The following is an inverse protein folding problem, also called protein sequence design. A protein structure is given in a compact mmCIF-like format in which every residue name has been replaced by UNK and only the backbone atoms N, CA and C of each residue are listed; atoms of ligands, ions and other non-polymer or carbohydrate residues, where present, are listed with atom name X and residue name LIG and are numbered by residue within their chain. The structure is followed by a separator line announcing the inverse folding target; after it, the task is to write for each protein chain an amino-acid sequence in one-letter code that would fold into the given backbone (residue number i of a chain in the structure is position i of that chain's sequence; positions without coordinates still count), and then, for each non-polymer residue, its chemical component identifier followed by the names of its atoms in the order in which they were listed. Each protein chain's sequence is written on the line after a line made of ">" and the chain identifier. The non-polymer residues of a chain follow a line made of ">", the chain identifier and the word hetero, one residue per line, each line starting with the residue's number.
data_IF_498589154269
#
_entry.id   IF_498589154269
#
_cell.length_a   1.000
_cell.length_b   1.000
_cell.length_c   1.000
_cell.angle_alpha   90.00
_cell.angle_beta   90.00
_cell.angle_gamma   90.00
#
_symmetry.space_group_name_H-M   'P 1'
#
loop_
_entity.id
_entity.type
_entity.pdbx_description
1 polymer ?
#
# COMPACT_ATOMS: atom_id res chain seq x y z
N UNK A 1 30.15 37.94 50.66
CA UNK A 1 30.95 36.77 49.89
C UNK A 1 29.94 35.52 49.74
N UNK A 2 29.07 34.81 50.23
CA UNK A 2 28.39 33.76 50.40
C UNK A 2 26.89 33.81 49.82
N UNK A 3 26.38 34.97 49.06
CA UNK A 3 24.98 35.06 48.64
C UNK A 3 25.32 34.81 46.85
N UNK A 4 26.67 35.47 46.74
CA UNK A 4 26.88 35.40 44.92
C UNK A 4 27.14 33.89 44.52
N UNK A 5 28.06 33.03 45.32
CA UNK A 5 27.98 31.18 45.07
C UNK A 5 26.55 30.84 45.11
N UNK A 6 25.55 31.19 45.63
CA UNK A 6 24.55 30.41 45.60
C UNK A 6 23.79 30.58 44.37
N UNK A 7 24.03 32.06 43.93
CA UNK A 7 22.99 32.36 42.37
C UNK A 7 23.57 31.81 41.59
N UNK A 8 25.30 31.59 41.60
CA UNK A 8 26.09 31.17 40.17
C UNK A 8 26.00 29.36 39.66
N UNK A 9 25.35 28.93 41.15
CA UNK A 9 24.76 27.59 41.39
C UNK A 9 23.62 27.06 41.02
N UNK A 10 23.13 27.68 41.36
CA UNK A 10 21.37 27.84 40.80
C UNK A 10 21.12 28.39 39.41
N UNK A 11 21.34 29.07 38.93
CA UNK A 11 21.81 29.21 37.23
C UNK A 11 22.66 28.01 36.54
N UNK A 12 23.79 27.30 37.48
CA UNK A 12 24.46 26.45 36.54
C UNK A 12 23.34 24.98 36.48
N UNK A 13 22.76 25.11 37.71
CA UNK A 13 22.06 23.90 37.71
C UNK A 13 20.24 24.26 36.78
N UNK A 14 19.99 25.20 36.83
CA UNK A 14 18.66 25.70 35.69
C UNK A 14 19.26 25.36 34.40
N UNK A 15 20.50 26.07 33.86
CA UNK A 15 21.09 25.12 32.50
C UNK A 15 21.09 23.76 32.37
N UNK A 16 21.55 23.34 33.10
CA UNK A 16 21.49 22.06 32.92
C UNK A 16 20.19 21.27 33.22
N UNK A 17 19.07 21.39 33.69
CA UNK A 17 17.87 21.15 33.57
C UNK A 17 17.47 21.34 32.60
N UNK A 18 17.28 22.39 31.69
CA UNK A 18 17.07 22.77 30.34
C UNK A 18 18.06 21.73 29.16
N UNK A 19 19.22 21.71 29.60
CA UNK A 19 19.80 21.20 28.51
C UNK A 19 19.64 19.51 28.55
N UNK A 20 19.24 18.50 30.01
CA UNK A 20 18.54 17.60 29.91
C UNK A 20 17.18 17.47 29.37
N UNK A 21 16.29 18.03 29.53
CA UNK A 21 14.99 18.16 29.01
C UNK A 21 15.14 18.43 27.46
N UNK A 22 16.21 19.10 26.74
CA UNK A 22 16.53 19.42 25.29
C UNK A 22 16.82 18.22 24.67
N UNK A 23 17.33 17.10 25.12
CA UNK A 23 17.42 15.67 24.71
C UNK A 23 16.81 14.49 25.25
N UNK A 24 15.40 14.57 25.31
CA UNK A 24 14.38 13.75 25.20
C UNK A 24 13.58 13.77 23.95
N UNK A 25 13.56 14.38 23.11
CA UNK A 25 12.85 13.89 21.79
C UNK A 25 13.80 12.84 20.61
N UNK A 26 14.40 11.97 20.98
CA UNK A 26 14.68 10.87 20.11
C UNK A 26 13.44 9.98 20.28
N UNK A 27 12.35 9.83 18.99
CA UNK A 27 11.93 8.32 19.18
C UNK A 27 12.06 7.61 18.37
N UNK A 28 12.87 6.52 19.39
CA UNK A 28 13.26 5.52 18.70
C UNK A 28 12.66 4.26 17.92
N UNK A 29 11.89 4.55 17.25
CA UNK A 29 11.03 3.63 16.39
C UNK A 29 12.01 3.15 15.31
N UNK A 30 12.38 1.69 15.75
CA UNK A 30 13.10 1.48 14.76
C UNK A 30 11.80 0.30 13.58
N UNK A 31 12.18 0.32 12.44
CA UNK A 31 11.02 -0.69 11.75
C UNK A 31 10.72 -2.10 12.02
N UNK A 32 12.14 -2.89 12.32
CA UNK A 32 12.02 -4.01 12.81
C UNK A 32 11.00 -4.28 14.20
N UNK A 33 10.57 -3.37 14.67
CA UNK A 33 9.86 -3.83 16.14
C UNK A 33 8.07 -3.18 15.73
N UNK A 34 7.79 -3.34 14.85
CA UNK A 34 6.42 -2.77 13.95
C UNK A 34 6.02 -4.05 13.79
N UNK A 35 4.44 -3.88 14.17
CA UNK A 35 3.54 -5.44 14.05
C UNK A 35 3.18 -5.58 12.77
N UNK A 36 3.51 -7.14 12.47
CA UNK A 36 3.13 -7.44 10.63
C UNK A 36 2.08 -8.20 11.11
N UNK A 37 1.62 -8.53 12.13
CA UNK A 37 0.30 -9.28 12.64
C UNK A 37 -1.28 -9.14 11.78
N UNK A 38 -0.59 -7.99 10.89
CA UNK A 38 -2.32 -7.50 10.44
C UNK A 38 -2.03 -8.53 8.86
N UNK A 39 -0.97 -9.08 8.39
CA UNK A 39 -0.77 -9.71 7.42
C UNK A 39 -1.65 -10.82 7.69
N UNK A 40 -1.64 -11.47 8.52
CA UNK A 40 -2.46 -12.98 9.14
C UNK A 40 -3.55 -12.87 10.01
N UNK A 41 -3.63 -11.79 10.84
CA UNK A 41 -5.27 -11.60 11.89
C UNK A 41 -5.94 -10.97 10.98
N UNK A 42 -7.21 -11.26 10.64
CA UNK A 42 -8.25 -10.57 9.84
C UNK A 42 -8.99 -9.43 10.61
N UNK A 43 -8.99 -9.27 11.83
CA UNK A 43 -9.53 -8.49 13.12
C UNK A 43 -8.35 -7.32 12.78
N UNK A 44 -7.17 -7.44 12.82
CA UNK A 44 -6.44 -6.10 12.28
C UNK A 44 -6.88 -5.90 10.94
N UNK A 45 -7.41 -5.76 10.05
CA UNK A 45 -7.40 -5.56 8.32
C UNK A 45 -9.09 -4.58 8.74
N UNK A 46 -9.31 -3.26 8.50
CA UNK A 46 -9.72 -2.43 8.06
C UNK A 46 -10.52 -2.71 6.52
N UNK A 47 -11.07 -3.41 6.20
CA UNK A 47 -11.64 -3.84 4.66
C UNK A 47 -12.14 -2.26 3.74
N UNK A 48 -11.67 -1.66 3.17
CA UNK A 48 -11.61 -1.04 2.38
C UNK A 48 -11.18 0.20 2.77
N UNK A 49 -9.67 0.09 3.40
CA UNK A 49 -9.10 1.38 3.96
C UNK A 49 -7.92 0.79 2.54
N UNK A 50 -7.46 2.13 2.08
CA UNK A 50 -6.79 2.12 1.00
C UNK A 50 -5.94 3.43 1.04
N UNK A 51 -4.50 3.27 0.85
CA UNK A 51 -3.72 4.52 0.36
C UNK A 51 -3.20 4.04 -0.97
N UNK A 52 -2.67 5.62 -1.70
CA UNK A 52 -1.98 5.62 -2.66
C UNK A 52 -1.15 6.90 -2.51
N UNK A 53 -0.01 6.44 -3.21
CA UNK A 53 0.94 7.71 -3.10
C UNK A 53 1.17 8.21 -4.38
N UNK A 54 1.17 9.31 -4.63
CA UNK A 54 1.66 9.91 -6.12
C UNK A 54 2.63 11.26 -5.74
N UNK A 55 3.83 11.41 -6.90
CA UNK A 55 5.08 12.24 -6.63
C UNK A 55 4.16 13.39 -7.51
N UNK A 56 3.83 14.40 -6.32
CA UNK A 56 3.43 15.97 -7.27
C UNK A 56 4.35 16.76 -8.41
N UNK A 57 6.38 16.66 -7.49
CA UNK A 57 6.85 17.32 -8.26
C UNK A 57 8.27 16.65 -7.22
N UNK A 58 9.42 17.01 -7.77
CA UNK A 58 10.77 16.49 -6.99
C UNK A 58 10.72 16.56 -5.91
N UNK A 59 10.07 17.30 -4.81
CA UNK A 59 9.99 17.90 -3.47
C UNK A 59 8.59 17.43 -3.03
N UNK A 60 7.62 17.30 -3.40
CA UNK A 60 6.33 16.54 -2.80
C UNK A 60 5.87 15.39 -3.39
N UNK A 61 5.35 14.69 -2.54
CA UNK A 61 4.61 13.12 -2.74
C UNK A 61 3.00 13.98 -2.12
N UNK A 62 2.05 13.32 -2.56
CA UNK A 62 1.00 13.06 -2.02
C UNK A 62 0.54 12.03 -1.44
N UNK A 63 -0.04 11.44 -0.03
CA UNK A 63 -0.48 10.33 0.15
C UNK A 63 -1.70 10.25 0.43
N UNK A 64 -2.66 9.75 -0.71
CA UNK A 64 -4.12 9.56 -0.77
C UNK A 64 -4.68 8.60 0.74
N UNK A 65 -5.69 8.93 1.00
CA UNK A 65 -6.27 7.89 2.12
C UNK A 65 -8.02 7.76 1.54
N UNK A 66 -8.15 6.37 1.59
CA UNK A 66 -9.67 6.33 1.64
C UNK A 66 -9.71 5.35 2.74
N UNK A 67 -11.14 5.35 3.42
CA UNK A 67 -11.69 4.69 4.45
C UNK A 67 -12.89 4.48 4.46
N UNK A 68 -13.85 3.61 4.98
CA UNK A 68 -14.90 3.68 4.78
C UNK A 68 -15.58 4.10 6.25
N UNK A 69 -16.55 5.37 6.55
CA UNK A 69 -16.96 6.19 7.77
C UNK A 69 -17.61 4.60 8.76
N UNK A 70 -18.18 3.84 8.05
CA UNK A 70 -19.56 2.73 8.65
C UNK A 70 -19.16 1.86 8.95
N UNK A 71 -17.37 1.27 8.86
CA UNK A 71 -16.96 0.36 9.45
C UNK A 71 -16.12 0.85 10.64
N UNK A 72 -16.29 1.85 11.36
CA UNK A 72 -15.99 2.90 12.36
C UNK A 72 -16.73 2.43 13.56
N UNK A 73 -16.24 2.59 14.78
CA UNK A 73 -17.04 2.06 16.05
C UNK A 73 -17.18 3.65 16.41
N UNK A 74 -18.94 3.59 16.67
CA UNK A 74 -19.61 5.17 16.97
C UNK A 74 -19.87 5.11 18.42
N UNK A 75 -19.37 5.66 19.04
CA UNK A 75 -19.56 5.80 20.46
C UNK A 75 -20.49 7.17 21.13
N UNK A 76 -21.23 7.24 21.88
CA UNK A 76 -21.91 8.31 22.28
C UNK A 76 -21.10 9.56 23.27
N UNK A 77 -20.81 10.67 22.55
CA UNK A 77 -19.87 11.66 23.51
C UNK A 77 -20.94 12.71 23.65
N UNK A 78 -20.94 13.29 24.70
CA UNK A 78 -21.46 14.74 25.16
C UNK A 78 -22.87 14.89 24.58
N UNK A 79 -23.85 13.34 24.31
CA UNK A 79 -25.15 12.96 23.57
C UNK A 79 -25.13 13.47 22.00
N UNK A 80 -23.80 13.39 21.42
CA UNK A 80 -23.78 12.87 19.86
C UNK A 80 -23.19 11.54 19.78
N UNK A 81 -23.72 10.96 19.17
CA UNK A 81 -22.74 9.95 18.43
C UNK A 81 -21.64 9.61 17.32
N UNK A 82 -20.55 10.14 17.80
CA UNK A 82 -19.53 10.26 17.04
C UNK A 82 -18.83 9.19 17.08
N UNK A 83 -17.84 9.14 15.61
CA UNK A 83 -16.44 7.92 15.13
C UNK A 83 -15.49 8.86 15.62
N UNK A 84 -14.33 8.36 16.30
CA UNK A 84 -13.01 8.95 16.34
C UNK A 84 -12.08 8.22 15.64
N UNK A 85 -11.16 8.74 14.97
CA UNK A 85 -9.66 8.32 14.16
C UNK A 85 -8.45 9.11 14.21
N UNK A 86 -7.75 8.30 13.98
CA UNK A 86 -6.24 9.02 14.24
C UNK A 86 -5.54 8.55 12.51
N UNK A 87 -4.90 9.30 11.78
CA UNK A 87 -4.35 8.52 10.82
C UNK A 87 -2.38 9.13 11.30
N UNK A 88 -1.49 8.24 11.12
CA UNK A 88 0.01 8.63 11.62
C UNK A 88 0.70 7.98 10.47
N UNK A 89 1.33 8.47 9.99
CA UNK A 89 2.26 8.23 9.11
C UNK A 89 3.92 8.58 9.29
N UNK A 90 4.76 7.76 9.29
CA UNK A 90 6.57 7.71 9.58
C UNK A 90 7.56 7.55 8.16
N UNK A 91 7.80 8.40 7.69
CA UNK A 91 8.64 8.40 7.23
C UNK A 91 9.78 8.02 7.04
N UNK A 92 10.65 6.71 6.56
CA UNK A 92 12.26 5.98 6.74
C UNK A 92 12.64 6.39 5.76
N UNK A 93 14.38 6.19 5.49
CA UNK A 93 14.99 5.93 4.59
C UNK A 93 15.21 4.89 3.70
N UNK A 94 15.16 3.65 4.83
CA UNK A 94 14.55 2.46 3.61
C UNK A 94 14.34 1.18 5.28
N UNK A 95 14.28 -0.13 4.70
CA UNK A 95 13.71 -1.12 6.04
C UNK A 95 14.66 -1.38 6.55
N UNK A 96 16.13 -1.75 6.33
CA UNK A 96 16.98 -1.71 7.33
C UNK A 96 17.56 -0.68 8.09
N UNK A 97 18.01 0.65 7.36
CA UNK A 97 18.58 1.39 8.07
C UNK A 97 17.09 2.21 8.60
N UNK A 98 16.41 2.03 9.66
CA UNK A 98 15.12 2.45 10.38
C UNK A 98 15.54 4.25 10.75
N UNK A 99 15.99 4.94 10.43
CA UNK A 99 16.22 6.26 10.54
C UNK A 99 14.67 7.13 10.05
N UNK A 100 14.62 7.50 11.18
CA UNK A 100 13.13 8.40 10.79
C UNK A 100 13.63 9.62 10.05
N UNK A 101 13.06 9.71 9.46
CA UNK A 101 13.33 11.19 8.44
C UNK A 101 12.49 12.52 9.16
N UNK A 102 10.59 12.08 8.63
CA UNK A 102 9.77 12.81 9.30
C UNK A 102 8.90 11.96 9.64
N UNK A 103 7.83 12.59 10.70
CA UNK A 103 6.20 11.98 10.80
C UNK A 103 5.00 12.99 11.23
N UNK A 104 3.75 12.63 10.77
CA UNK A 104 2.78 13.25 11.54
C UNK A 104 1.63 12.70 12.04
N UNK A 105 0.78 13.20 12.75
CA UNK A 105 -0.57 12.47 13.28
C UNK A 105 -1.42 13.66 13.09
N UNK A 106 -2.65 12.78 12.13
CA UNK A 106 -4.02 13.48 11.72
C UNK A 106 -5.10 12.82 12.36
N UNK A 107 -5.45 14.24 13.21
CA UNK A 107 -6.85 13.36 14.40
C UNK A 107 -8.28 13.99 13.08
N UNK A 108 -9.19 12.91 13.15
CA UNK A 108 -10.21 13.55 12.54
C UNK A 108 -11.67 12.72 13.40
N UNK A 109 -13.13 13.23 13.10
CA UNK A 109 -13.69 12.89 13.85
C UNK A 109 -15.21 12.94 12.67
N UNK A 110 -16.45 11.69 12.89
CA UNK A 110 -17.13 11.95 11.82
C UNK A 110 -18.55 12.10 12.86
N UNK A 111 -19.43 12.52 12.76
CA UNK A 111 -20.83 12.94 13.97
C UNK A 111 -21.93 13.19 13.15
N UNK A 112 -21.76 13.07 11.61
CA UNK A 112 -23.28 12.54 10.96
C UNK A 112 -23.31 11.40 10.62
N UNK A 113 -22.77 10.21 11.05
CA UNK A 113 -23.13 8.97 10.44
C UNK A 113 -22.65 8.91 9.22
N UNK A 114 -22.55 9.34 8.76
CA UNK A 114 -22.46 9.78 7.00
C UNK A 114 -21.90 7.95 6.41
N UNK A 115 -23.03 7.49 5.65
CA UNK A 115 -22.21 6.16 4.99
C UNK A 115 -22.10 7.01 3.77
N UNK A 116 -21.10 5.83 3.43
CA UNK A 116 -19.68 6.09 2.54
C UNK A 116 -18.34 6.15 3.40
N UNK A 117 -17.57 6.58 1.99
CA UNK A 117 -15.79 6.95 2.37
C UNK A 117 -15.67 7.83 2.39
N UNK A 118 -14.41 8.21 3.65
CA UNK A 118 -13.85 9.56 3.37
C UNK A 118 -12.49 9.28 2.61
N UNK A 119 -12.56 10.43 1.75
CA UNK A 119 -11.01 10.47 1.31
C UNK A 119 -10.24 11.86 1.32
N UNK A 120 -9.00 12.04 1.72
CA UNK A 120 -8.55 12.86 2.40
C UNK A 120 -6.80 12.32 1.66
N UNK A 121 -6.15 13.78 1.46
CA UNK A 121 -4.86 13.74 0.67
C UNK A 121 -4.00 14.42 1.87
N UNK A 122 -2.49 14.05 2.10
CA UNK A 122 -2.06 14.44 2.53
C UNK A 122 -0.27 14.88 1.97
N UNK A 123 0.33 15.71 2.14
CA UNK A 123 0.87 16.14 1.44
C UNK A 123 2.40 16.33 1.78
N UNK A 124 3.69 15.71 1.81
CA UNK A 124 4.29 15.09 2.36
C UNK A 124 5.22 15.90 1.90
N UNK A 125 6.78 17.09 2.15
CA UNK A 125 7.80 17.34 1.72
C UNK A 125 8.83 16.47 2.00
N UNK A 126 9.44 15.79 0.62
CA UNK A 126 10.52 14.53 0.57
C UNK A 126 10.90 14.85 -1.21
N UNK A 127 12.41 14.91 -0.80
CA UNK A 127 13.01 15.41 -2.35
C UNK A 127 13.31 13.96 -3.00
N UNK A 128 13.69 14.03 -4.41
CA UNK A 128 14.00 13.18 -5.14
C UNK A 128 15.43 12.91 -4.30
N UNK A 129 15.80 11.44 -4.99
CA UNK A 129 17.57 10.97 -5.02
C UNK A 129 17.51 9.70 -3.61
N UNK A 130 16.42 9.48 -3.14
CA UNK A 130 16.64 7.57 -2.88
C UNK A 130 15.11 7.23 -3.14
N UNK A 131 14.60 5.88 -2.27
CA UNK A 131 13.73 5.01 -2.37
C UNK A 131 13.22 4.85 -0.67
N UNK A 132 11.81 5.26 -0.63
CA UNK A 132 11.86 5.56 1.03
C UNK A 132 11.11 4.75 1.39
N UNK A 133 10.55 4.47 2.83
CA UNK A 133 9.44 3.95 3.04
C UNK A 133 8.45 4.49 4.07
N UNK A 134 7.15 4.20 4.18
CA UNK A 134 6.28 5.34 4.66
C UNK A 134 5.58 4.27 5.74
N UNK A 135 5.75 4.27 6.94
CA UNK A 135 4.77 3.45 7.82
C UNK A 135 3.56 4.18 8.09
N UNK A 136 2.30 3.78 7.60
CA UNK A 136 0.99 4.40 8.04
C UNK A 136 0.24 3.04 9.19
N UNK A 137 -0.54 4.31 9.73
CA UNK A 137 -0.85 3.42 11.25
C UNK A 137 -2.37 4.00 11.52
N UNK A 138 -3.57 3.94 11.01
CA UNK A 138 -4.38 4.16 11.13
C UNK A 138 -5.42 3.75 12.29
N UNK A 139 -5.90 4.59 13.48
CA UNK A 139 -6.26 4.26 14.64
C UNK A 139 -7.96 4.76 14.64
N UNK A 140 -8.76 3.63 15.16
CA UNK A 140 -9.85 3.53 15.57
C UNK A 140 -9.85 3.72 17.17
N UNK A 141 -9.96 5.33 17.72
CA UNK A 141 -10.13 5.66 18.85
C UNK A 141 -11.31 4.89 19.63
N UNK A 142 -12.81 4.50 19.05
CA UNK A 142 -13.46 4.58 19.96
C UNK A 142 -13.39 2.98 20.35
N UNK A 143 -12.98 1.71 18.98
CA UNK A 143 -12.99 0.78 18.71
C UNK A 143 -11.72 -0.07 20.01
N UNK A 144 -10.68 1.15 19.48
CA UNK A 144 -9.06 1.18 20.08
C UNK A 144 -8.49 -0.05 19.04
N UNK A 145 -8.71 -0.06 18.10
CA UNK A 145 -8.15 -1.06 16.99
C UNK A 145 -7.44 -0.50 15.97
N UNK A 146 -6.04 -0.81 15.83
CA UNK A 146 -5.12 -0.34 15.04
C UNK A 146 -4.80 -0.82 13.53
N UNK A 147 -5.46 -0.45 12.68
CA UNK A 147 -4.25 -0.62 11.37
C UNK A 147 -3.18 -0.56 10.39
N UNK A 148 -2.81 -1.21 10.43
CA UNK A 148 -1.19 -0.87 9.95
C UNK A 148 -0.37 -1.27 8.56
N UNK A 149 -0.26 -0.26 8.27
CA UNK A 149 -0.02 -0.73 6.64
C UNK A 149 1.42 0.20 6.12
N UNK A 150 2.84 -0.83 5.23
CA UNK A 150 3.81 -0.25 4.66
C UNK A 150 3.21 0.43 2.98
N UNK A 151 4.22 1.32 2.60
CA UNK A 151 4.36 1.70 1.32
C UNK A 151 5.47 2.13 1.01
N UNK A 152 5.77 1.38 0.13
CA UNK A 152 7.51 2.06 -0.65
C UNK A 152 7.06 3.42 -1.40
N UNK A 153 7.78 3.92 -1.14
CA UNK A 153 7.95 5.57 -2.43
C UNK A 153 9.31 5.67 -3.02
N UNK A 154 9.10 5.54 -4.19
CA UNK A 154 10.01 5.11 -5.39
C UNK A 154 10.33 6.87 -5.93
N UNK A 155 11.48 7.27 -5.68
CA UNK A 155 12.42 8.88 -5.89
C UNK A 155 13.54 8.57 -6.37
N UNK A 156 13.71 7.48 -6.86
CA UNK A 156 15.10 7.22 -7.25
C UNK A 156 15.21 7.68 -9.11
N UNK A 157 15.63 8.70 -9.24
CA UNK A 157 15.92 8.56 -10.80
C UNK A 157 14.95 9.61 -11.39
N UNK A 158 14.76 9.64 -12.81
CA UNK A 158 13.88 10.53 -13.47
C UNK A 158 12.43 10.02 -13.31
N UNK A 159 11.82 8.79 -13.28
CA UNK A 159 11.16 8.12 -13.81
C UNK A 159 10.77 6.98 -12.46
N UNK A 160 9.56 7.09 -12.13
CA UNK A 160 9.26 5.98 -11.18
C UNK A 160 7.81 5.93 -10.84
N UNK A 161 7.58 4.74 -10.20
CA UNK A 161 6.06 3.98 -9.95
C UNK A 161 5.38 4.98 -9.55
N UNK A 162 5.64 5.75 -8.85
CA UNK A 162 4.92 6.81 -7.89
C UNK A 162 4.67 7.65 -8.75
N UNK A 163 5.14 7.73 -9.91
CA UNK A 163 4.79 8.94 -10.51
C UNK A 163 3.61 9.18 -11.62
N UNK A 164 3.13 7.73 -11.31
CA UNK A 164 1.68 7.04 -12.07
C UNK A 164 1.06 6.63 -10.73
N UNK A 165 -0.16 7.07 -10.72
CA UNK A 165 -1.80 6.12 -10.71
C UNK A 165 -2.67 6.42 -11.28
N UNK A 166 -3.91 5.42 -11.32
CA UNK A 166 -5.06 5.29 -11.75
C UNK A 166 -6.16 6.15 -11.11
N UNK A 167 -6.65 7.00 -12.16
CA UNK A 167 -8.06 7.40 -11.33
C UNK A 167 -9.24 7.14 -11.85
N UNK A 168 -10.17 7.38 -11.32
CA UNK A 168 -11.68 7.20 -12.25
C UNK A 168 -11.93 8.74 -13.13
N UNK A 169 -13.10 8.84 -13.82
CA UNK A 169 -13.31 9.93 -15.25
C UNK A 169 -12.81 11.57 -14.76
N UNK A 170 -13.53 11.15 -13.39
CA UNK A 170 -13.45 12.55 -12.47
C UNK A 170 -11.89 13.07 -11.67
N UNK A 171 -11.07 12.30 -12.45
CA UNK A 171 -9.82 12.75 -11.28
C UNK A 171 -9.63 11.75 -9.92
N UNK A 172 -10.22 10.73 -9.67
CA UNK A 172 -10.22 10.46 -7.64
C UNK A 172 -9.53 9.29 -8.16
N UNK A 173 -8.37 9.29 -7.55
CA UNK A 173 -7.34 7.61 -7.43
C UNK A 173 -8.08 7.08 -7.27
N UNK A 174 -7.72 6.18 -7.52
CA UNK A 174 -8.33 4.58 -7.82
C UNK A 174 -8.10 3.53 -6.16
N UNK A 175 -6.75 3.94 -6.21
CA UNK A 175 -5.74 3.67 -5.10
C UNK A 175 -5.21 2.00 -5.15
N UNK A 176 -5.62 1.71 -6.41
CA UNK A 176 -4.76 0.44 -7.35
C UNK A 176 -4.29 0.19 -8.26
N UNK A 177 -3.68 -0.74 -8.72
CA UNK A 177 -2.94 -0.31 -10.05
C UNK A 177 -3.77 -1.70 -11.12
N UNK A 178 -4.74 -2.35 -10.82
CA UNK A 178 -6.09 -2.94 -11.52
C UNK A 178 -6.64 -2.54 -11.99
N UNK A 179 -7.53 -2.79 -13.02
CA UNK A 179 -9.13 -2.25 -13.46
C UNK A 179 -10.08 -3.29 -13.45
N UNK A 180 -11.68 -3.09 -13.41
CA UNK A 180 -12.07 -4.16 -14.30
C UNK A 180 -12.48 -4.09 -15.74
N UNK A 181 -13.10 -5.01 -16.25
CA UNK A 181 -13.55 -5.25 -17.37
C UNK A 181 -14.29 -3.88 -17.94
N UNK A 182 -13.67 -3.08 -18.82
CA UNK A 182 -14.21 -2.17 -19.25
C UNK A 182 -14.47 -1.04 -18.28
N UNK A 183 -13.59 -1.14 -17.01
CA UNK A 183 -13.90 0.15 -16.42
C UNK A 183 -13.49 1.13 -17.43
N UNK A 184 -14.15 2.54 -17.19
CA UNK A 184 -13.41 3.42 -17.41
C UNK A 184 -12.37 4.71 -16.40
N UNK A 185 -11.22 4.50 -16.84
CA UNK A 185 -10.09 5.33 -16.05
C UNK A 185 -9.31 5.93 -16.59
N UNK A 186 -8.22 6.76 -16.21
CA UNK A 186 -7.11 7.56 -16.61
C UNK A 186 -6.45 7.75 -15.70
N UNK A 187 -4.72 7.57 -16.68
CA UNK A 187 -3.69 7.60 -15.84
C UNK A 187 -3.23 8.52 -15.85
N UNK A 188 -3.13 9.09 -14.55
CA UNK A 188 -2.58 10.48 -14.06
C UNK A 188 -0.73 9.99 -14.15
N UNK A 189 -0.14 11.48 -14.49
CA UNK A 189 1.16 11.50 -14.60
C UNK A 189 2.05 12.81 -14.01
N UNK A 190 2.98 12.71 -13.28
CA UNK A 190 3.59 13.56 -12.48
C UNK A 190 4.68 14.19 -13.67
N UNK A 191 4.78 13.48 -14.77
CA UNK A 191 5.85 13.69 -15.46
C UNK A 191 4.82 14.70 -16.85
N UNK A 192 5.69 15.51 -17.43
CA UNK A 192 5.65 16.40 -18.61
C UNK A 192 5.34 16.14 -19.63
N UNK A 193 4.32 15.11 -20.37
CA UNK A 193 4.51 14.48 -21.35
C UNK A 193 3.44 14.49 -22.32
N UNK A 194 3.45 14.60 -23.48
CA UNK A 194 2.25 14.39 -24.36
C UNK A 194 1.62 13.24 -23.93
N UNK A 195 1.87 12.05 -24.21
CA UNK A 195 1.08 10.91 -24.42
C UNK A 195 2.24 10.05 -23.64
N UNK A 196 0.75 8.73 -22.70
CA UNK A 196 1.50 7.45 -22.42
C UNK A 196 1.38 6.61 -22.70
N UNK A 197 2.61 6.01 -22.83
CA UNK A 197 2.64 4.70 -23.62
C UNK A 197 2.16 3.11 -23.12
N UNK A 198 1.08 2.51 -23.43
CA UNK A 198 1.30 1.47 -22.69
C UNK A 198 1.59 0.36 -23.60
N UNK A 199 2.43 -0.55 -23.53
CA UNK A 199 2.82 -1.96 -24.17
C UNK A 199 1.84 -2.97 -23.54
N UNK A 200 1.20 -3.68 -23.86
CA UNK A 200 0.51 -5.05 -23.68
C UNK A 200 1.01 -6.40 -23.77
N UNK A 201 1.14 -6.89 -22.54
CA UNK A 201 1.18 -8.30 -22.11
C UNK A 201 0.16 -8.79 -22.06
N UNK A 202 -0.54 -9.99 -23.26
CA UNK A 202 -2.13 -10.99 -23.00
C UNK A 202 -1.16 -12.28 -21.83
N UNK A 203 -0.12 -12.35 -21.64
CA UNK A 203 0.58 -13.54 -20.51
C UNK A 203 -0.50 -13.63 -19.31
N UNK A 204 -0.78 -15.33 -19.45
CA UNK A 204 -1.15 -15.52 -18.23
C UNK A 204 0.31 -15.64 -17.41
N UNK A 205 0.37 -14.87 -16.25
CA UNK A 205 1.25 -14.70 -15.42
C UNK A 205 1.76 -16.07 -14.94
N UNK A 206 3.07 -16.84 -15.49
CA UNK A 206 3.22 -18.00 -14.93
C UNK A 206 3.45 -18.00 -13.46
N UNK A 207 2.98 -19.16 -13.04
CA UNK A 207 2.90 -19.41 -11.21
C UNK A 207 4.28 -18.85 -10.72
N UNK A 208 4.06 -18.40 -9.73
CA UNK A 208 5.10 -17.60 -8.87
C UNK A 208 6.11 -18.90 -8.44
N UNK A 209 7.47 -18.08 -8.81
CA UNK A 209 8.73 -19.33 -8.45
C UNK A 209 8.25 -19.55 -7.15
N UNK A 210 8.93 -21.26 -6.43
CA UNK A 210 8.25 -21.75 -5.27
C UNK A 210 8.99 -20.44 -4.05
N UNK A 211 8.80 -20.58 -3.51
CA UNK A 211 9.79 -19.45 -1.91
C UNK A 211 11.00 -19.90 -1.91
N UNK A 212 11.92 -19.36 -1.91
CA UNK A 212 13.39 -20.01 -2.02
C UNK A 212 13.83 -20.07 -3.27
N UNK A 213 13.29 -20.28 -4.35
CA UNK A 213 13.72 -20.49 -5.51
C UNK A 213 15.22 -19.49 -5.86
N UNK A 214 15.98 -20.05 -6.46
CA UNK A 214 16.85 -19.08 -7.41
C UNK A 214 16.43 -18.54 -8.36
N UNK A 215 16.23 -17.70 -8.78
CA UNK A 215 15.56 -16.54 -9.45
C UNK A 215 16.18 -17.30 -11.09
N UNK A 216 15.19 -18.13 -11.59
CA UNK A 216 16.09 -18.02 -13.07
C UNK A 216 16.27 -16.81 -13.94
N UNK A 217 16.69 -16.41 -14.90
CA UNK A 217 16.83 -15.36 -15.16
C UNK A 217 15.13 -15.12 -15.80
N UNK A 218 14.67 -14.48 -15.24
CA UNK A 218 13.05 -14.16 -15.69
C UNK A 218 12.99 -13.32 -16.96
N UNK A 219 12.96 -13.75 -18.27
CA UNK A 219 13.05 -12.75 -19.61
C UNK A 219 11.91 -12.56 -19.64
N UNK A 220 11.46 -10.73 -19.15
CA UNK A 220 10.53 -10.12 -19.50
C UNK A 220 10.40 -9.92 -21.06
N UNK A 221 8.90 -10.60 -21.40
CA UNK A 221 9.01 -10.50 -22.79
C UNK A 221 8.61 -9.34 -22.99
N UNK A 222 8.85 -8.61 -24.41
CA UNK A 222 8.35 -7.83 -24.87
C UNK A 222 7.08 -7.24 -25.03
N UNK A 223 6.48 -6.44 -25.03
CA UNK A 223 5.09 -5.80 -25.42
C UNK A 223 4.72 -6.44 -26.75
N UNK A 224 3.66 -6.96 -26.70
CA UNK A 224 3.11 -7.69 -27.58
C UNK A 224 2.53 -6.58 -29.14
N UNK A 225 1.71 -5.70 -28.20
CA UNK A 225 1.64 -4.45 -29.06
C UNK A 225 1.62 -3.32 -27.30
N UNK A 226 1.97 -1.19 -28.39
CA UNK A 226 2.14 -0.44 -27.77
C UNK A 226 1.28 0.34 -28.48
N UNK A 227 0.16 1.12 -27.51
CA UNK A 227 -0.64 1.96 -28.12
C UNK A 227 -0.23 3.17 -27.06
N UNK A 228 -0.68 4.90 -28.09
CA UNK A 228 -0.25 5.65 -26.82
C UNK A 228 -1.26 6.46 -26.98
N UNK A 229 -1.52 7.17 -25.50
CA UNK A 229 -3.21 8.10 -25.28
C UNK A 229 -1.99 9.11 -24.90
N UNK A 230 -3.01 10.38 -26.20
CA UNK A 230 -2.82 11.76 -25.17
C UNK A 230 -2.54 12.34 -23.80
N UNK A 231 -2.23 12.96 -23.04
CA UNK A 231 -1.89 13.70 -21.66
C UNK A 231 -2.11 15.13 -21.84
N UNK A 232 -3.28 15.61 -21.23
CA UNK A 232 -2.98 16.62 -20.71
C UNK A 232 -3.68 17.22 -19.85
N UNK A 233 -2.89 18.34 -19.23
CA UNK A 233 -2.97 18.65 -17.78
C UNK A 233 -2.60 17.70 -16.82
N UNK A 234 -1.58 17.04 -17.10
CA UNK A 234 -1.26 15.35 -16.33
C UNK A 234 -2.00 14.57 -16.38
N UNK A 235 -2.93 14.14 -16.98
CA UNK A 235 -4.16 13.17 -17.03
C UNK A 235 -4.40 12.58 -18.82
N UNK A 236 -4.19 11.39 -18.72
CA UNK A 236 -4.11 10.86 -20.25
C UNK A 236 -6.01 10.99 -20.51
N UNK A 237 -6.72 10.80 -21.84
CA UNK A 237 -7.24 10.30 -21.96
C UNK A 237 -7.91 8.92 -21.29
N UNK A 238 -9.23 9.74 -21.62
CA UNK A 238 -10.59 7.85 -20.95
C UNK A 238 -10.08 6.94 -21.60
N UNK A 239 -9.24 5.78 -20.80
CA UNK A 239 -9.34 4.34 -21.49
C UNK A 239 -9.97 3.84 -20.53
N UNK A 240 -9.85 2.32 -21.81
CA UNK A 240 -10.75 1.36 -21.03
C UNK A 240 -10.42 -0.45 -21.64
N UNK A 241 -9.71 -1.34 -20.99
CA UNK A 241 -9.36 -2.26 -21.20
C UNK A 241 -10.33 -3.29 -21.24
N UNK A 242 -10.42 -4.14 -22.08
CA UNK A 242 -11.36 -5.07 -21.99
C UNK A 242 -10.22 -6.50 -22.03
N UNK A 243 -8.92 -6.72 -22.12
CA UNK A 243 -8.06 -7.76 -22.55
C UNK A 243 -7.06 -8.12 -21.20
N UNK A 244 -7.50 -9.51 -21.02
CA UNK A 244 -6.70 -9.57 -19.91
C UNK A 244 -5.36 -9.76 -19.79
N UNK A 245 -4.34 -9.47 -18.82
CA UNK A 245 -2.81 -9.37 -19.02
C UNK A 245 -2.68 -7.85 -17.98
N UNK A 246 -1.13 -7.63 -18.82
CA UNK A 246 -0.31 -6.55 -18.21
C UNK A 246 -0.42 -5.76 -19.09
N UNK A 247 -0.82 -4.22 -18.89
CA UNK A 247 -0.48 -3.23 -19.70
C UNK A 247 0.88 -2.45 -18.46
N UNK A 248 1.03 -2.44 -19.19
CA UNK A 248 2.95 -1.53 -18.94
C UNK A 248 2.68 -0.06 -19.42
N UNK A 249 2.86 0.99 -18.48
CA UNK A 249 3.56 2.45 -18.88
C UNK A 249 4.86 2.31 -19.54
N UNK A 250 5.34 2.76 -20.71
CA UNK A 250 6.61 2.43 -20.92
C UNK A 250 7.05 3.75 -21.51
N UNK A 251 8.66 4.18 -20.60
CA UNK A 251 8.84 5.00 -20.82
C UNK A 251 10.45 5.42 -20.85
N UNK A 252 11.01 5.78 -21.81
CA UNK A 252 12.15 5.53 -22.31
C UNK A 252 13.19 4.12 -22.28
N UNK A 253 12.27 3.32 -23.19
CA UNK A 253 12.23 1.79 -23.44
C UNK A 253 11.92 1.14 -22.11
N UNK A 254 11.46 1.98 -20.51
CA UNK A 254 11.73 0.91 -19.40
C UNK A 254 10.17 0.61 -18.98
N UNK A 255 10.14 0.13 -18.47
CA UNK A 255 8.54 -0.49 -17.72
C UNK A 255 8.66 0.73 -16.52
N UNK A 256 7.79 2.20 -16.17
CA UNK A 256 7.31 3.01 -15.30
C UNK A 256 6.61 2.29 -14.66
N UNK A 257 5.55 1.70 -15.18
CA UNK A 257 4.45 1.46 -14.34
C UNK A 257 3.50 0.38 -14.87
N UNK A 258 2.66 -0.51 -13.83
CA UNK A 258 1.64 -1.38 -14.31
C UNK A 258 0.64 -1.93 -13.58
N UNK A 259 -0.49 -1.77 -15.15
CA UNK A 259 -1.78 -1.57 -14.88
C UNK A 259 -2.06 -3.20 -14.48
N UNK A 260 -3.17 -4.03 -14.60
CA UNK A 260 -3.56 -5.36 -14.08
C UNK A 260 -4.54 -5.51 -14.92
N UNK A 261 -4.61 -6.17 -15.90
CA UNK A 261 -6.68 -6.61 -15.95
C UNK A 261 -6.23 -7.88 -15.69
N UNK A 262 -6.74 -8.26 -14.30
CA UNK A 262 -7.03 -9.87 -14.30
C UNK A 262 -8.39 -10.13 -14.21
N UNK A 263 -8.64 -11.17 -14.30
CA UNK A 263 -10.25 -12.20 -14.26
C UNK A 263 -11.10 -11.23 -14.02
N UNK A 264 -12.75 -11.69 -14.14
CA UNK A 264 -13.80 -10.86 -13.88
C UNK A 264 -14.02 -11.48 -12.87
N UNK A 265 -14.07 -10.51 -11.64
CA UNK A 265 -14.40 -10.90 -9.78
C UNK A 265 -13.22 -10.54 -9.23
N UNK A 266 -11.80 -10.62 -9.66
CA UNK A 266 -11.11 -10.46 -8.88
C UNK A 266 -11.21 -9.03 -8.13
N UNK A 267 -11.04 -8.58 -6.85
CA UNK A 267 -9.76 -10.04 -5.94
C UNK A 267 -10.26 -10.52 -5.30
N UNK A 268 -11.98 -10.88 -5.25
CA UNK A 268 -12.22 -12.36 -4.96
C UNK A 268 -12.00 -13.56 -5.74
N UNK A 269 -11.81 -14.53 -5.26
CA UNK A 269 -11.37 -15.79 -5.74
C UNK A 269 -12.91 -16.61 -6.36
N UNK A 270 -13.24 -16.64 -7.30
CA UNK A 270 -14.51 -16.97 -7.75
C UNK A 270 -15.07 -18.67 -7.89
N UNK A 271 -13.52 -18.82 -8.61
CA UNK A 271 -13.26 -20.35 -9.88
C UNK A 271 -12.52 -20.93 -9.17
N UNK A 272 -13.01 -22.48 -8.78
CA UNK A 272 -11.75 -23.44 -8.76
C UNK A 272 -10.35 -23.73 -9.02
N UNK A 273 -10.19 -23.35 -10.03
CA UNK A 273 -8.81 -22.68 -10.90
C UNK A 273 -7.65 -22.01 -10.37
N UNK A 274 -8.99 -20.57 -9.77
CA UNK A 274 -8.00 -19.29 -9.45
C UNK A 274 -7.58 -20.39 -8.12
N UNK A 275 -8.70 -20.72 -7.14
CA UNK A 275 -8.30 -21.17 -6.06
C UNK A 275 -6.81 -22.08 -5.79
N UNK A 276 -7.00 -23.18 -6.66
CA UNK A 276 -6.09 -24.27 -7.25
C UNK A 276 -4.50 -22.87 -7.32
N UNK A 277 -4.96 -21.82 -7.77
CA UNK A 277 -3.54 -21.00 -8.39
C UNK A 277 -3.19 -20.35 -7.08
N UNK A 278 -3.79 -20.06 -6.42
CA UNK A 278 -3.02 -19.28 -4.86
C UNK A 278 -2.65 -20.52 -3.79
N UNK A 279 -2.83 -21.72 -3.89
CA UNK A 279 -2.00 -23.19 -3.47
C UNK A 279 -0.34 -22.76 -3.74
N UNK A 280 0.08 -21.82 -5.22
CA UNK A 280 1.45 -22.21 -5.62
C UNK A 280 1.86 -21.32 -3.94
N UNK A 281 1.88 -20.25 -3.42
CA UNK A 281 2.72 -19.51 -2.57
C UNK A 281 2.52 -20.45 -1.11
N UNK A 282 2.39 -21.87 -1.37
CA UNK A 282 2.37 -22.31 -0.08
C UNK A 282 2.90 -24.15 -0.52
N UNK A 283 2.97 -24.83 -1.86
CA UNK A 283 2.80 -25.80 -2.02
C UNK A 283 4.34 -25.82 -3.57
N UNK A 284 5.17 -27.11 -3.01
CA UNK A 284 6.15 -27.07 -3.39
C UNK A 284 5.67 -27.18 -5.04
N UNK A 285 6.94 -27.69 -6.20
CA UNK A 285 6.27 -27.35 -7.58
C UNK A 285 5.77 -29.05 -7.90
N UNK A 286 6.45 -30.24 -7.30
CA UNK A 286 5.50 -31.18 -7.25
C UNK A 286 3.95 -31.29 -6.76
N UNK A 287 3.56 -30.86 -5.72
CA UNK A 287 2.34 -31.20 -5.01
C UNK A 287 1.56 -29.82 -5.84
N UNK A 288 2.39 -28.45 -6.61
CA UNK A 288 1.54 -27.72 -7.32
C UNK A 288 1.12 -28.32 -9.01
N UNK A 289 1.78 -28.91 -9.13
CA UNK A 289 1.71 -29.49 -10.55
C UNK A 289 0.99 -30.82 -10.16
N UNK A 290 0.51 -31.67 -9.54
CA UNK A 290 -0.51 -32.70 -8.90
C UNK A 290 -2.02 -31.96 -9.08
N UNK A 291 -1.61 -30.50 -8.00
CA UNK A 291 -3.13 -29.95 -8.06
C UNK A 291 -3.90 -29.12 -9.31
N UNK A 292 -2.61 -28.93 -10.74
CA UNK A 292 -3.31 -28.17 -11.60
C UNK A 292 -3.73 -29.32 -13.13
N UNK A 293 -3.51 -30.67 -12.40
CA UNK A 293 -3.75 -31.67 -13.14
C UNK A 293 -4.75 -32.26 -12.74
N UNK A 294 -5.58 -32.36 -11.77
CA UNK A 294 -6.53 -32.42 -10.74
C UNK A 294 -7.57 -31.27 -10.80
N UNK A 295 -8.70 -31.74 -11.57
CA UNK A 295 -9.92 -30.63 -12.14
C UNK A 295 -11.00 -30.84 -10.35
N UNK A 296 -10.84 -31.39 -9.86
CA UNK A 296 -11.56 -31.95 -8.22
C UNK A 296 -11.56 -30.85 -7.11
N UNK A 297 -12.12 -30.56 -7.01
CA UNK A 297 -12.43 -29.72 -5.34
C UNK A 297 -11.45 -30.75 -4.38
N UNK A 298 -11.78 -31.94 -4.44
CA UNK A 298 -11.68 -32.53 -3.52
C UNK A 298 -10.12 -32.80 -3.24
N UNK A 299 -9.22 -32.46 -4.75
CA UNK A 299 -7.72 -32.46 -4.77
C UNK A 299 -7.21 -31.14 -3.52
N UNK A 300 -8.02 -30.06 -3.67
CA UNK A 300 -7.77 -28.94 -2.72
C UNK A 300 -7.95 -29.20 -1.34
N UNK A 301 -9.14 -30.07 -1.31
CA UNK A 301 -9.01 -30.28 0.13
C UNK A 301 -8.45 -30.97 0.89
N UNK A 302 -8.12 -32.47 -0.02
CA UNK A 302 -7.18 -33.31 0.50
C UNK A 302 -5.40 -32.68 0.21
N UNK A 303 -4.85 -31.31 -0.34
CA UNK A 303 -4.31 -30.57 -0.16
C UNK A 303 -4.14 -29.78 1.44
N UNK A 304 -5.14 -29.22 1.64
CA UNK A 304 -4.86 -28.50 2.85
C UNK A 304 -5.27 -29.56 4.10
N UNK A 305 -6.07 -31.08 4.11
CA UNK A 305 -6.19 -32.00 5.07
C UNK A 305 -4.23 -32.57 5.36
N UNK A 306 -3.34 -32.50 4.43
CA UNK A 306 -2.01 -33.27 3.98
C UNK A 306 -1.33 -32.01 4.84
N UNK A 307 -1.58 -30.56 4.61
CA UNK A 307 -0.46 -29.55 5.05
C UNK A 307 -1.40 -29.36 6.51
N UNK A 308 -1.95 -29.22 7.08
CA UNK A 308 -2.63 -29.18 8.51
C UNK A 308 -2.67 -30.55 9.21
N UNK A 309 -2.77 -32.27 8.61
CA UNK A 309 -2.49 -33.22 9.26
C UNK A 309 -4.36 -33.58 10.16
N UNK A 310 -4.98 -32.57 10.31
CA UNK A 310 -6.47 -32.88 10.48
C UNK A 310 -7.16 -32.76 10.22
N UNK A 311 -8.67 -33.26 9.42
CA UNK A 311 -9.47 -32.60 8.95
C UNK A 311 -10.34 -31.11 9.12
N UNK A 312 -10.24 -31.03 10.86
CA UNK A 312 -11.27 -30.53 11.54
C UNK A 312 -10.41 -29.27 11.00
N UNK A 313 -9.15 -29.10 11.15
CA UNK A 313 -8.26 -27.88 11.31
C UNK A 313 -8.06 -27.45 9.57
N UNK A 314 -8.30 -28.09 8.59
CA UNK A 314 -8.58 -28.01 7.32
C UNK A 314 -9.79 -27.10 7.27
N UNK A 315 -11.21 -27.19 7.73
CA UNK A 315 -11.87 -27.01 7.06
C UNK A 315 -12.39 -25.73 8.16
N UNK A 316 -11.51 -25.25 8.93
CA UNK A 316 -12.00 -24.09 9.62
C UNK A 316 -10.95 -22.68 9.39
N UNK A 317 -10.50 -22.98 8.51
CA UNK A 317 -9.15 -21.91 7.62
C UNK A 317 -10.17 -21.58 6.48
#
# INVERSE_FOLDING_TARGET
>A
MKTYSKRIIGFFCCVTLIVMMAGGCKSSGKLAYKNIAAIYNPELVLEDLNYDLFNLNDSITNLYVRFPYNKLQYSEINGRKEARYKLTWQLFQDFENSKLIDSAAYRGMDSLHTVGYKFDSIAIAVKNGSDYVIFLSFFDLNAGKQYDQWLNLYKKGPVNPTDYILTDEKGFPLMRNYVYNKEHFRIRTALNEESVMLGFNPQSMPPAPPPYALPKNVVFPYADSITAWRVSNHYSEIIQLSDEGRYNVVENGKRAFTIFRFYDGFPNIGQLTQLRQTARYIATDAEYRDLMESDSRAAIDDFWIRLTGHSERALSQ
#
